data_IF_395365199408
#
_entry.id   IF_395365199408
#
_cell.length_a   1.000
_cell.length_b   1.000
_cell.length_c   1.000
_cell.angle_alpha   90.00
_cell.angle_beta   90.00
_cell.angle_gamma   90.00
#
_symmetry.space_group_name_H-M   'P 1'
#
loop_
_entity.id
_entity.type
_entity.pdbx_description
1 polymer ?
#
# COMPACT_ATOMS: atom_id res chain seq x y z
N UNK A 1 11.13 8.90 6.10
CA UNK A 1 10.17 9.81 6.50
C UNK A 1 8.79 9.61 5.95
N UNK A 2 8.24 8.53 7.05
CA UNK A 2 6.68 7.97 6.54
C UNK A 2 5.82 8.92 6.69
N UNK A 3 4.85 9.53 5.77
CA UNK A 3 3.67 10.04 5.94
C UNK A 3 2.55 9.63 5.63
N UNK A 4 2.12 8.86 7.00
CA UNK A 4 0.82 8.60 6.96
C UNK A 4 0.38 9.54 7.35
N UNK A 5 -1.03 9.95 6.28
CA UNK A 5 -1.82 10.76 6.40
C UNK A 5 -2.44 11.60 6.98
N UNK A 6 -2.38 12.61 7.44
CA UNK A 6 -3.21 13.75 8.18
C UNK A 6 -4.98 13.73 8.38
N UNK A 7 -5.19 12.66 6.98
CA UNK A 7 -6.89 12.38 7.07
C UNK A 7 -7.61 12.24 8.13
N UNK A 8 -7.00 11.65 9.35
CA UNK A 8 -7.97 11.06 10.25
C UNK A 8 -8.35 11.83 11.18
N UNK A 9 -7.98 12.91 11.57
CA UNK A 9 -8.65 14.26 12.23
C UNK A 9 -9.47 14.26 12.06
N UNK A 10 -11.07 14.03 12.80
CA UNK A 10 -12.03 14.56 12.55
C UNK A 10 -12.80 16.00 13.23
N UNK A 11 -13.54 16.29 12.97
CA UNK A 11 -13.71 17.98 13.48
C UNK A 11 -14.81 17.58 14.56
N UNK A 12 -14.81 16.83 14.82
CA UNK A 12 -15.59 16.29 16.27
C UNK A 12 -14.61 16.06 17.15
N UNK A 13 -14.43 16.88 18.91
CA UNK A 13 -14.03 16.57 19.81
C UNK A 13 -13.90 15.47 20.74
N UNK A 14 -14.73 14.81 20.48
CA UNK A 14 -14.91 13.87 20.55
C UNK A 14 -14.32 12.01 19.89
N UNK A 15 -12.82 11.61 20.42
CA UNK A 15 -12.22 10.32 19.77
C UNK A 15 -13.01 9.12 20.00
N UNK A 16 -14.00 8.90 20.49
CA UNK A 16 -14.87 8.08 20.49
C UNK A 16 -15.73 7.41 19.79
N UNK A 17 -16.53 8.68 19.07
CA UNK A 17 -17.86 8.44 18.67
C UNK A 17 -17.37 9.17 17.36
N UNK A 18 -16.64 8.10 16.84
CA UNK A 18 -15.86 7.74 15.29
C UNK A 18 -17.17 7.38 14.84
N UNK A 19 -17.52 8.28 14.18
CA UNK A 19 -19.24 8.18 12.87
C UNK A 19 -17.77 7.74 11.61
N UNK A 20 -17.21 6.19 11.41
CA UNK A 20 -16.59 5.67 10.66
C UNK A 20 -17.65 5.95 9.35
N UNK A 21 -16.42 6.54 8.35
CA UNK A 21 -16.92 7.01 6.60
C UNK A 21 -16.83 5.26 6.12
N UNK A 22 -17.75 4.68 6.97
CA UNK A 22 -18.31 2.85 6.24
C UNK A 22 -19.23 3.10 5.13
N UNK A 23 -18.95 2.67 4.01
CA UNK A 23 -19.48 2.68 2.60
C UNK A 23 -19.41 4.10 1.73
N UNK A 24 -18.17 4.92 2.56
CA UNK A 24 -17.78 5.74 1.52
C UNK A 24 -16.34 5.35 0.66
N UNK A 25 -16.40 5.81 -0.49
CA UNK A 25 -15.05 6.00 -1.49
C UNK A 25 -13.84 6.49 -0.65
N UNK A 26 -12.27 5.85 -0.32
CA UNK A 26 -11.43 6.35 0.01
C UNK A 26 -11.38 7.84 -0.65
N UNK A 27 -10.68 9.03 0.19
CA UNK A 27 -9.98 9.92 -0.53
C UNK A 27 -9.25 10.11 -1.44
N UNK A 28 -9.49 10.65 -3.00
CA UNK A 28 -8.10 10.48 -3.38
C UNK A 28 -6.75 10.90 -3.33
N UNK A 29 -5.64 10.38 -3.78
CA UNK A 29 -4.61 10.75 -3.42
C UNK A 29 -3.72 11.50 -3.94
N UNK A 30 -4.33 11.74 -5.34
CA UNK A 30 -3.89 12.92 -6.14
C UNK A 30 -4.62 14.07 -6.32
N UNK A 31 -4.30 14.88 -7.04
CA UNK A 31 -5.50 16.00 -7.36
C UNK A 31 -5.60 15.55 -8.74
N UNK A 32 -7.04 15.49 -8.80
CA UNK A 32 -7.58 15.14 -9.95
C UNK A 32 -7.75 16.44 -10.80
N UNK A 33 -8.46 16.03 -12.52
CA UNK A 33 -8.62 17.27 -12.85
C UNK A 33 -10.05 17.61 -12.98
N UNK A 34 -10.57 18.62 -13.29
CA UNK A 34 -11.75 19.35 -12.92
C UNK A 34 -13.18 18.46 -13.54
N UNK A 35 -14.19 18.55 -12.87
CA UNK A 35 -15.29 17.55 -12.93
C UNK A 35 -15.86 17.66 -14.60
N UNK A 36 -15.41 18.18 -15.36
CA UNK A 36 -15.78 18.00 -16.89
C UNK A 36 -14.49 17.03 -17.85
N UNK A 37 -13.55 16.77 -17.01
CA UNK A 37 -12.57 15.77 -17.40
C UNK A 37 -12.99 13.78 -17.43
N UNK A 38 -13.36 13.39 -18.83
CA UNK A 38 -13.51 12.47 -18.75
C UNK A 38 -12.76 11.11 -18.81
N UNK A 39 -12.37 10.64 -17.54
CA UNK A 39 -11.71 8.97 -17.44
C UNK A 39 -11.97 8.20 -19.20
N UNK A 40 -11.01 7.30 -18.56
CA UNK A 40 -11.16 6.63 -20.19
C UNK A 40 -10.38 6.84 -21.44
N UNK A 41 -9.84 6.08 -22.44
CA UNK A 41 -9.30 6.51 -23.49
C UNK A 41 -10.64 6.70 -24.63
N UNK A 42 -10.65 7.55 -24.88
CA UNK A 42 -11.85 7.89 -26.17
C UNK A 42 -11.81 7.15 -27.53
N UNK A 43 -12.78 6.50 -27.46
CA UNK A 43 -12.71 5.29 -28.50
C UNK A 43 -13.34 6.55 -29.68
N UNK A 44 -12.16 6.47 -30.95
CA UNK A 44 -13.05 7.16 -31.91
C UNK A 44 -13.82 6.37 -33.30
N UNK A 45 -15.52 6.60 -32.84
CA UNK A 45 -16.37 5.68 -33.47
C UNK A 45 -15.76 6.08 -35.36
N UNK A 46 -16.23 4.85 -35.85
CA UNK A 46 -15.65 5.20 -37.71
C UNK A 46 -16.81 6.21 -37.70
N UNK A 47 -16.81 7.32 -39.14
CA UNK A 47 -17.50 8.22 -39.02
C UNK A 47 -18.50 7.94 -39.79
N UNK A 48 -18.80 6.91 -40.35
CA UNK A 48 -19.93 5.86 -41.28
C UNK A 48 -20.76 5.19 -40.40
N UNK A 49 -22.01 5.61 -40.21
CA UNK A 49 -22.99 5.26 -39.74
C UNK A 49 -23.75 3.56 -40.28
N UNK A 50 -24.30 3.23 -39.84
CA UNK A 50 -24.95 1.37 -40.37
C UNK A 50 -25.57 1.75 -41.04
N UNK A 51 -26.53 2.95 -41.64
CA UNK A 51 -27.33 3.37 -43.00
C UNK A 51 -26.63 3.15 -43.90
N UNK A 52 -24.95 4.05 -44.06
CA UNK A 52 -24.45 4.20 -44.81
C UNK A 52 -23.74 2.75 -45.62
N UNK A 53 -23.40 2.27 -44.86
CA UNK A 53 -22.85 0.67 -44.42
C UNK A 53 -24.09 -0.52 -45.48
N UNK A 54 -25.17 -0.19 -44.91
CA UNK A 54 -26.28 -1.03 -45.50
C UNK A 54 -26.49 -0.19 -46.89
N UNK A 55 -26.72 0.33 -47.03
CA UNK A 55 -27.03 1.01 -48.36
C UNK A 55 -25.98 1.00 -49.52
N UNK A 56 -24.90 1.51 -49.32
CA UNK A 56 -23.17 1.09 -50.03
C UNK A 56 -23.07 -0.23 -50.38
N UNK A 57 -23.95 -1.05 -49.83
CA UNK A 57 -23.11 -2.61 -49.87
C UNK A 57 -23.68 -3.36 -51.35
N UNK A 58 -24.65 -2.59 -52.02
CA UNK A 58 -24.69 -3.17 -53.37
C UNK A 58 -24.31 -2.12 -54.40
N UNK A 59 -23.54 -0.62 -54.51
CA UNK A 59 -23.13 0.23 -55.07
C UNK A 59 -21.62 0.27 -54.44
N UNK A 60 -21.03 -1.55 -55.02
CA UNK A 60 -19.21 -1.33 -55.02
C UNK A 60 -19.10 0.40 -55.78
N UNK A 61 -18.99 1.61 -54.97
CA UNK A 61 -18.05 2.50 -56.13
C UNK A 61 -16.86 2.70 -56.08
N UNK A 62 -15.91 1.57 -57.37
CA UNK A 62 -14.49 1.81 -57.69
C UNK A 62 -13.95 3.05 -57.62
N UNK A 63 -14.22 4.20 -56.38
CA UNK A 63 -12.89 4.73 -56.55
C UNK A 63 -12.79 5.76 -55.06
N UNK A 64 -12.80 5.13 -53.89
CA UNK A 64 -12.36 5.90 -52.68
C UNK A 64 -11.81 4.61 -51.63
N UNK A 65 -11.05 4.14 -52.26
CA UNK A 65 -9.79 3.22 -51.97
C UNK A 65 -8.74 3.99 -51.63
N UNK A 66 -9.48 5.13 -50.63
CA UNK A 66 -7.90 5.96 -49.73
C UNK A 66 -6.97 4.35 -49.88
N UNK A 67 -5.73 4.33 -50.15
CA UNK A 67 -4.60 3.31 -49.61
C UNK A 67 -4.54 2.92 -48.79
N UNK A 68 -5.49 1.62 -48.57
CA UNK A 68 -5.06 1.16 -46.99
C UNK A 68 -4.03 1.61 -46.49
N UNK A 69 -3.40 1.64 -45.37
CA UNK A 69 -2.43 1.76 -44.97
C UNK A 69 -1.96 -0.14 -45.06
N UNK A 70 -1.17 -0.89 -45.61
CA UNK A 70 -0.88 -1.61 -46.02
C UNK A 70 -0.29 -2.55 -44.44
N UNK A 71 -1.59 -3.08 -44.12
CA UNK A 71 -1.44 -3.46 -43.00
C UNK A 71 -0.83 -5.16 -43.26
N UNK A 72 0.54 -4.27 -42.59
CA UNK A 72 0.96 -5.94 -42.61
C UNK A 72 0.32 -6.31 -41.23
N UNK A 73 0.32 -7.76 -42.09
CA UNK A 73 -0.11 -9.45 -41.49
C UNK A 73 0.98 -9.36 -40.53
N UNK A 74 0.43 -10.11 -38.93
CA UNK A 74 1.84 -10.21 -38.49
C UNK A 74 2.77 -11.57 -39.32
N UNK A 75 3.98 -12.02 -39.56
CA UNK A 75 4.45 -13.22 -39.85
C UNK A 75 3.75 -14.43 -39.06
N UNK A 76 3.66 -16.05 -39.81
CA UNK A 76 3.38 -16.70 -39.20
C UNK A 76 4.02 -17.12 -38.40
N UNK A 77 4.85 -16.44 -37.90
CA UNK A 77 5.74 -16.60 -36.40
C UNK A 77 5.08 -15.73 -35.32
N UNK A 78 4.25 -14.82 -35.49
CA UNK A 78 3.12 -14.30 -34.36
C UNK A 78 2.53 -15.22 -34.14
N UNK A 79 2.55 -15.66 -32.59
CA UNK A 79 1.26 -16.10 -31.64
C UNK A 79 1.12 -15.01 -30.45
N UNK A 80 -0.37 -14.33 -31.11
CA UNK A 80 -1.37 -14.02 -30.11
C UNK A 80 -1.12 -14.48 -28.81
N UNK A 81 -0.81 -13.32 -27.91
CA UNK A 81 -0.96 -14.37 -26.08
C UNK A 81 0.42 -13.51 -25.45
N UNK A 82 0.52 -13.78 -24.47
CA UNK A 82 1.41 -13.14 -23.38
C UNK A 82 2.51 -14.67 -23.31
N UNK A 83 4.00 -14.12 -24.08
CA UNK A 83 5.02 -15.00 -24.31
C UNK A 83 5.13 -15.72 -22.98
N UNK A 84 5.13 -17.55 -23.16
CA UNK A 84 4.93 -17.87 -21.89
C UNK A 84 5.91 -17.21 -20.67
N UNK A 85 6.38 -16.98 -19.77
CA UNK A 85 7.01 -17.40 -18.89
C UNK A 85 7.95 -18.19 -18.91
N UNK A 86 9.59 -18.23 -19.31
CA UNK A 86 10.27 -19.52 -18.91
C UNK A 86 9.86 -20.00 -17.96
N UNK A 87 9.76 -21.75 -18.08
CA UNK A 87 9.95 -22.71 -16.90
C UNK A 87 10.83 -22.29 -15.79
N UNK A 88 10.76 -22.25 -14.48
CA UNK A 88 11.75 -22.22 -13.48
C UNK A 88 13.05 -22.92 -14.22
N UNK A 89 14.27 -22.53 -13.93
CA UNK A 89 14.99 -23.57 -14.28
C UNK A 89 15.79 -24.29 -13.59
N UNK A 90 14.72 -25.94 -13.57
CA UNK A 90 15.03 -26.81 -13.01
C UNK A 90 16.58 -27.24 -12.47
N UNK A 91 17.92 -27.01 -13.59
CA UNK A 91 19.05 -27.65 -12.75
C UNK A 91 19.30 -26.69 -11.95
N UNK A 92 19.58 -25.07 -11.61
CA UNK A 92 19.40 -24.24 -10.52
C UNK A 92 18.33 -25.07 -9.51
N UNK A 93 17.29 -25.37 -9.64
CA UNK A 93 16.63 -25.81 -8.68
C UNK A 93 17.20 -27.18 -7.68
N UNK A 94 17.30 -28.24 -9.01
CA UNK A 94 18.31 -29.34 -8.08
C UNK A 94 19.61 -29.27 -7.54
N UNK A 95 20.47 -28.41 -8.15
CA UNK A 95 21.19 -27.32 -7.50
C UNK A 95 21.14 -27.28 -5.86
N UNK A 96 19.92 -26.75 -5.56
CA UNK A 96 19.61 -25.82 -4.51
C UNK A 96 20.42 -24.50 -4.74
N UNK A 97 20.85 -24.06 -5.85
CA UNK A 97 21.30 -22.59 -5.87
C UNK A 97 20.75 -21.34 -4.89
N UNK A 98 19.26 -21.58 -5.15
CA UNK A 98 18.43 -20.55 -4.69
C UNK A 98 18.72 -20.46 -3.02
N UNK A 99 18.99 -21.68 -2.50
CA UNK A 99 18.72 -21.52 -1.02
C UNK A 99 20.31 -21.79 -0.55
N UNK A 100 21.08 -21.50 -1.37
CA UNK A 100 22.68 -21.43 -1.35
C UNK A 100 22.97 -19.84 -1.31
N UNK A 101 22.47 -19.13 -2.75
CA UNK A 101 21.87 -17.69 -2.71
C UNK A 101 21.60 -16.87 -1.42
N UNK A 102 20.20 -17.69 -0.99
CA UNK A 102 19.93 -17.08 0.36
C UNK A 102 20.40 -17.34 0.86
N UNK A 103 21.31 -17.86 1.58
CA UNK A 103 22.23 -18.40 2.70
C UNK A 103 23.17 -17.09 2.70
N UNK A 104 23.86 -16.72 1.97
CA UNK A 104 25.06 -16.27 1.36
C UNK A 104 24.59 -14.64 1.46
N UNK A 105 23.57 -14.47 1.01
CA UNK A 105 22.66 -13.32 1.43
C UNK A 105 22.54 -12.74 2.92
N UNK A 106 21.94 -13.66 3.58
CA UNK A 106 21.81 -13.84 5.14
C UNK A 106 22.86 -13.50 5.82
N UNK A 107 23.83 -14.50 5.52
CA UNK A 107 25.47 -14.23 6.39
C UNK A 107 26.12 -13.15 6.18
N UNK A 108 25.87 -12.22 4.62
CA UNK A 108 26.36 -11.08 4.61
C UNK A 108 25.71 -9.93 5.01
N UNK A 109 24.04 -10.11 5.44
CA UNK A 109 23.74 -9.37 5.64
C UNK A 109 24.05 -9.13 7.54
N UNK A 110 24.27 -10.13 7.81
CA UNK A 110 24.44 -10.51 9.47
C UNK A 110 26.19 -9.68 9.91
N UNK A 111 26.86 -10.21 8.48
CA UNK A 111 28.69 -9.13 8.67
C UNK A 111 28.71 -7.50 8.33
N UNK A 112 27.64 -7.35 7.95
CA UNK A 112 27.33 -5.49 7.71
C UNK A 112 27.00 -5.37 9.10
N UNK A 113 25.88 -6.02 9.34
CA UNK A 113 25.42 -5.79 10.62
C UNK A 113 26.45 -5.36 11.83
N UNK A 114 27.23 -6.75 11.61
CA UNK A 114 28.32 -6.74 13.21
C UNK A 114 29.15 -5.59 13.12
N UNK A 115 29.75 -5.52 11.82
CA UNK A 115 31.04 -4.14 11.92
C UNK A 115 30.09 -2.61 11.66
N UNK A 116 28.78 -2.73 11.91
CA UNK A 116 27.84 -1.46 12.23
C UNK A 116 27.84 -0.71 13.56
N UNK A 117 28.59 0.22 13.64
CA UNK A 117 28.69 0.93 15.46
C UNK A 117 27.02 1.22 15.07
N UNK A 118 26.11 1.52 16.15
CA UNK A 118 24.76 1.73 16.49
C UNK A 118 24.93 2.74 16.46
N UNK A 119 24.39 3.77 15.30
CA UNK A 119 24.28 5.49 15.08
C UNK A 119 22.69 5.24 16.49
N UNK A 120 22.94 6.08 17.45
CA UNK A 120 21.97 6.35 17.86
C UNK A 120 20.95 7.21 17.41
N UNK A 121 19.84 6.89 17.07
CA UNK A 121 18.67 7.25 16.26
C UNK A 121 18.14 8.68 16.82
N UNK A 122 18.87 9.74 16.65
CA UNK A 122 18.17 11.23 17.31
C UNK A 122 16.76 11.42 16.48
N UNK A 123 15.36 10.92 17.27
CA UNK A 123 14.03 11.14 17.45
C UNK A 123 14.12 12.76 17.52
N UNK A 124 13.95 13.29 16.64
CA UNK A 124 13.18 14.35 16.82
C UNK A 124 11.76 14.60 17.84
N UNK A 125 11.91 15.29 19.10
CA UNK A 125 11.14 15.09 20.22
C UNK A 125 10.05 16.16 19.44
N UNK A 126 8.28 15.76 18.95
CA UNK A 126 7.49 16.70 18.70
C UNK A 126 6.74 17.06 19.85
N UNK A 127 5.67 18.11 19.95
CA UNK A 127 5.00 18.28 21.31
C UNK A 127 4.35 17.50 21.67
N UNK A 128 3.38 16.07 20.91
CA UNK A 128 3.14 15.09 21.37
C UNK A 128 3.75 13.92 22.66
N UNK A 129 4.99 13.62 21.58
CA UNK A 129 6.20 13.12 22.40
C UNK A 129 6.36 13.60 23.83
N UNK A 130 6.28 14.67 23.82
CA UNK A 130 6.92 15.47 25.59
C UNK A 130 5.41 15.14 26.53
N UNK A 131 3.77 15.48 25.81
CA UNK A 131 2.69 15.47 26.20
C UNK A 131 2.54 14.02 26.99
N UNK A 132 2.95 13.12 26.03
CA UNK A 132 2.86 11.86 26.44
C UNK A 132 4.05 11.30 27.64
N UNK A 133 4.69 12.10 27.54
CA UNK A 133 6.09 11.95 28.95
C UNK A 133 5.04 12.36 29.89
N UNK A 134 4.63 13.96 29.73
CA UNK A 134 3.84 14.13 31.15
C UNK A 134 2.38 13.09 31.64
N UNK A 135 2.17 12.85 30.93
CA UNK A 135 0.86 11.95 31.05
C UNK A 135 1.54 10.88 31.73
N UNK A 136 2.63 10.10 30.51
CA UNK A 136 2.85 8.72 32.15
C UNK A 136 3.46 8.81 33.56
N UNK A 137 4.27 10.30 33.19
CA UNK A 137 4.56 10.36 34.95
C UNK A 137 3.69 10.73 35.76
N UNK A 138 2.82 11.34 35.52
CA UNK A 138 1.42 11.37 36.23
C UNK A 138 0.87 10.33 36.64
N UNK A 139 0.69 9.84 35.75
CA UNK A 139 0.22 8.03 36.33
C UNK A 139 0.67 6.97 36.90
N UNK A 140 2.64 7.72 37.26
CA UNK A 140 3.48 6.70 38.31
C UNK A 140 3.14 7.55 39.76
N UNK A 141 2.99 9.16 39.83
CA UNK A 141 2.70 10.16 41.04
C UNK A 141 1.83 9.77 41.67
N UNK A 142 0.53 9.17 41.01
CA UNK A 142 -0.14 8.10 42.09
C UNK A 142 -0.02 7.42 43.09
N UNK A 143 0.81 7.42 44.05
CA UNK A 143 0.75 6.16 44.83
C UNK A 143 0.05 5.16 45.24
N UNK A 144 -0.16 4.27 44.36
CA UNK A 144 -0.96 3.13 44.55
C UNK A 144 -1.12 2.24 46.13
N UNK A 145 -1.38 2.91 46.92
CA UNK A 145 -1.94 2.42 48.19
C UNK A 145 -2.43 0.76 47.93
N UNK A 146 -1.51 0.07 48.21
CA UNK A 146 -1.62 -1.39 48.10
C UNK A 146 -3.12 -1.88 48.23
N UNK A 147 -3.88 -1.60 49.78
CA UNK A 147 -4.96 -1.54 49.84
C UNK A 147 -5.76 -0.25 50.08
N UNK A 148 -6.91 -0.38 49.29
CA UNK A 148 -8.06 0.84 48.93
C UNK A 148 -8.74 1.21 50.53
N UNK A 149 -8.83 0.09 51.09
CA UNK A 149 -9.35 0.39 52.34
C UNK A 149 -8.65 0.75 53.23
N UNK A 150 -9.00 1.47 54.58
CA UNK A 150 -7.50 1.89 55.81
C UNK A 150 -7.65 0.63 56.56
N UNK A 151 -8.74 -0.08 56.90
CA UNK A 151 -9.01 -1.27 57.76
C UNK A 151 -7.54 -2.14 57.75
N UNK A 152 -7.10 -2.12 56.37
CA UNK A 152 -5.82 -3.01 55.61
C UNK A 152 -4.11 -2.46 55.61
N UNK A 153 -4.44 -1.22 55.93
CA UNK A 153 -3.20 -0.83 55.92
C UNK A 153 -2.01 -1.33 57.04
N UNK A 154 -3.08 -1.19 58.09
CA UNK A 154 -2.28 -1.43 59.50
C UNK A 154 -1.94 -3.15 59.85
N UNK A 155 -2.59 -4.23 58.92
CA UNK A 155 -2.29 -5.65 59.14
C UNK A 155 -0.94 -5.93 59.05
N UNK A 156 0.02 -5.98 59.94
CA UNK A 156 1.00 -6.98 59.51
C UNK A 156 1.08 -8.26 58.91
N UNK A 157 1.82 -8.75 58.04
CA UNK A 157 2.01 -10.20 57.87
C UNK A 157 2.69 -11.19 59.04
N UNK A 158 1.79 -12.39 59.28
CA UNK A 158 2.05 -12.96 60.00
C UNK A 158 3.46 -14.08 60.34
N UNK A 159 3.88 -13.60 58.91
CA UNK A 159 5.47 -14.34 58.47
C UNK A 159 6.35 -13.86 59.02
N UNK A 160 6.22 -12.67 59.78
CA UNK A 160 7.05 -11.85 60.71
C UNK A 160 7.62 -11.96 61.99
N UNK A 161 6.98 -13.36 62.64
CA UNK A 161 6.80 -13.50 64.28
C UNK A 161 7.53 -14.99 64.42
N UNK A 162 8.90 -14.92 63.89
CA UNK A 162 9.83 -16.08 64.72
C UNK A 162 10.89 -15.13 65.29
#
# INVERSE_FOLDING_TARGET
MSTILPYLINKTNNILLLRGDVGKAKPSVSDLPDSSYYYGKKINRDGIGMKEITSDWQYGNSSHHKKSKTVKLPEDTFVYGLRNKPSTPFGKVIKMNYGNEAADIIENLYRMRSQRIPKKQVIQKNRSYSLRLEHNTKKKEEEHKEFKIKRFLEIKSKIYQL
#
